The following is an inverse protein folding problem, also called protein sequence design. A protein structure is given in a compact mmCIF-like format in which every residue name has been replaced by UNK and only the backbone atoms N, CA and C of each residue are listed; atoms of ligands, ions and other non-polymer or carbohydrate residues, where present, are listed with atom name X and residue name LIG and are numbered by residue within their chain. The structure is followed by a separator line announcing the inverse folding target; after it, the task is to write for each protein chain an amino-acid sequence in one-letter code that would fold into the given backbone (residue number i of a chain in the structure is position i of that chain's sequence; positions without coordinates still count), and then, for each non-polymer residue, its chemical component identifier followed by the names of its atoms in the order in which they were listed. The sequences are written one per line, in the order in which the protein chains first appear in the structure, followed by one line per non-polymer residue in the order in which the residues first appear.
data_IF_505611529637
#
_entry.id   IF_505611529637
#
_cell.length_a   1.000
_cell.length_b   1.000
_cell.length_c   1.000
_cell.angle_alpha   90.00
_cell.angle_beta   90.00
_cell.angle_gamma   90.00
#
_symmetry.space_group_name_H-M   'P 1'
#
loop_
_entity.id
_entity.type
_entity.pdbx_description
1 polymer ?
#
# COMPACT_ATOMS: atom_id res chain seq x y z
N UNK A 1 -5.34 -50.17 7.43
CA UNK A 1 -5.51 -49.22 8.16
C UNK A 1 -5.52 -48.04 9.19
N UNK A 2 -4.57 -48.66 9.78
CA UNK A 2 -3.39 -47.37 10.85
C UNK A 2 -2.67 -46.59 9.75
N UNK A 3 -1.86 -47.16 8.99
CA UNK A 3 -1.32 -46.15 7.67
C UNK A 3 -2.05 -45.60 6.79
N UNK A 4 -3.75 -45.67 6.77
CA UNK A 4 -4.10 -44.50 5.98
C UNK A 4 -4.81 -43.14 7.06
N UNK A 5 -5.30 -43.73 8.19
CA UNK A 5 -5.32 -42.73 9.30
C UNK A 5 -4.42 -41.83 9.61
N UNK A 6 -3.19 -42.44 9.24
CA UNK A 6 -2.07 -41.33 9.69
C UNK A 6 -1.69 -40.58 8.42
N UNK A 7 -1.99 -40.95 7.21
CA UNK A 7 -1.86 -40.12 6.07
C UNK A 7 -2.92 -38.98 5.94
N UNK A 8 -4.19 -39.25 6.04
CA UNK A 8 -5.53 -38.35 6.34
C UNK A 8 -5.35 -36.95 6.91
N UNK A 9 -4.68 -37.37 8.44
CA UNK A 9 -4.28 -36.57 9.12
C UNK A 9 -3.17 -35.54 9.05
N UNK A 10 -2.39 -36.12 8.04
CA UNK A 10 -1.25 -35.35 8.00
C UNK A 10 -1.79 -34.03 6.70
N UNK A 11 -2.41 -34.80 5.90
CA UNK A 11 -3.10 -33.95 4.71
C UNK A 11 -3.99 -32.43 5.31
N UNK A 12 -5.18 -33.24 5.90
CA UNK A 12 -5.83 -32.08 7.06
C UNK A 12 -5.35 -31.24 7.65
N UNK A 13 -4.15 -31.52 8.16
CA UNK A 13 -3.08 -30.49 9.24
C UNK A 13 -2.46 -29.85 8.11
N UNK A 14 -2.09 -30.06 7.23
CA UNK A 14 -1.59 -28.52 6.10
C UNK A 14 -2.79 -28.18 5.22
N UNK A 15 -4.16 -28.48 5.36
CA UNK A 15 -4.98 -27.76 4.90
C UNK A 15 -5.56 -26.85 5.74
N UNK A 16 -5.26 -26.75 7.29
CA UNK A 16 -5.34 -25.83 8.19
C UNK A 16 -5.06 -24.66 8.30
N UNK A 17 -3.99 -24.35 7.47
CA UNK A 17 -2.92 -23.20 7.44
C UNK A 17 -3.91 -21.82 7.02
N UNK A 18 -4.17 -21.13 7.97
CA UNK A 18 -5.36 -19.59 7.97
C UNK A 18 -4.39 -19.27 6.06
N UNK A 19 -4.47 -19.11 5.19
CA UNK A 19 -3.86 -17.85 4.43
C UNK A 19 -4.09 -17.05 5.13
N UNK A 20 -3.00 -16.45 5.64
CA UNK A 20 -2.02 -15.25 6.73
C UNK A 20 -2.87 -13.97 5.45
N UNK A 21 -4.21 -13.57 5.89
CA UNK A 21 -4.97 -12.57 4.97
C UNK A 21 -3.98 -11.15 4.82
N UNK A 22 -2.81 -11.13 4.08
CA UNK A 22 -1.59 -9.97 4.06
C UNK A 22 -2.81 -8.58 4.34
N UNK A 23 -2.42 -8.04 5.56
CA UNK A 23 -3.25 -7.05 6.11
C UNK A 23 -2.57 -5.46 5.21
N UNK A 24 -2.30 -6.04 3.89
CA UNK A 24 -2.23 -4.24 3.28
C UNK A 24 -2.96 -3.81 2.45
N UNK A 25 -2.88 -2.86 1.79
CA UNK A 25 -3.86 -2.32 1.59
C UNK A 25 -3.72 -3.08 -0.73
N UNK A 26 -4.91 -3.48 -0.75
CA UNK A 26 -5.37 -3.87 -2.66
C UNK A 26 -4.61 -3.21 -3.00
N UNK A 27 -4.05 -3.90 -4.82
CA UNK A 27 -2.97 -3.15 -5.51
C UNK A 27 -4.58 -2.36 -5.87
N UNK A 28 -4.03 -1.45 -6.53
CA UNK A 28 -4.60 -0.08 -7.05
C UNK A 28 -5.43 -0.98 -8.70
N UNK A 29 -6.85 -0.83 -8.57
CA UNK A 29 -7.60 -0.96 -9.47
C UNK A 29 -6.67 -0.50 -11.26
N UNK A 30 -5.97 -1.46 -12.15
CA UNK A 30 -4.96 -1.14 -13.16
C UNK A 30 -3.70 -1.03 -12.64
N UNK A 31 -2.99 -0.66 -13.48
CA UNK A 31 -1.02 -0.37 -13.86
C UNK A 31 -1.13 0.80 -13.27
N UNK A 32 -0.13 0.88 -12.40
CA UNK A 32 0.76 2.19 -11.92
C UNK A 32 0.96 2.56 -11.03
N UNK A 33 1.40 3.79 -10.58
CA UNK A 33 1.66 3.90 -9.21
C UNK A 33 -0.08 4.38 -8.28
N UNK A 34 0.19 4.34 -7.91
CA UNK A 34 -1.37 4.74 -7.24
C UNK A 34 -1.12 6.25 -6.71
N UNK A 35 -1.78 7.18 -6.63
CA UNK A 35 -1.89 8.72 -6.34
C UNK A 35 -2.95 8.71 -5.40
N UNK A 36 -2.62 8.89 -4.08
CA UNK A 36 -3.41 9.48 -3.23
C UNK A 36 -2.91 10.76 -2.21
N UNK A 37 -3.72 11.62 -2.29
CA UNK A 37 -4.02 13.23 -1.34
C UNK A 37 -4.03 12.42 0.28
N UNK A 38 -3.28 12.54 0.92
CA UNK A 38 -3.71 12.54 2.20
C UNK A 38 -4.53 13.64 2.77
N UNK A 39 -5.48 13.98 3.35
CA UNK A 39 -5.99 14.82 3.92
C UNK A 39 -7.05 15.74 3.16
N UNK A 40 -7.07 14.90 1.83
CA UNK A 40 -8.77 15.24 1.17
C UNK A 40 -9.72 15.13 2.06
N UNK A 41 -10.93 15.85 2.06
CA UNK A 41 -12.34 15.32 2.61
C UNK A 41 -12.73 14.30 2.74
N UNK A 42 -12.21 13.41 1.65
CA UNK A 42 -12.61 11.78 1.97
C UNK A 42 -11.43 10.74 2.87
N UNK A 43 -10.20 11.57 3.00
CA UNK A 43 -9.27 10.72 3.86
C UNK A 43 -9.79 10.41 4.83
N UNK A 44 -9.98 9.09 5.05
CA UNK A 44 -10.88 9.33 7.16
C UNK A 44 -9.13 9.21 7.90
N UNK A 45 -8.34 8.28 7.27
CA UNK A 45 -6.91 8.31 7.94
C UNK A 45 -5.80 8.93 7.33
N UNK A 46 -4.53 9.86 8.10
CA UNK A 46 -3.50 10.04 7.83
C UNK A 46 -2.51 9.28 8.37
N UNK A 47 -1.41 8.72 7.74
CA UNK A 47 -0.52 8.35 7.59
C UNK A 47 0.69 8.62 8.93
N UNK A 48 1.38 8.40 10.00
CA UNK A 48 2.30 8.91 11.01
C UNK A 48 3.11 9.94 10.21
N UNK A 49 3.20 11.01 10.88
CA UNK A 49 3.83 12.03 10.59
C UNK A 49 3.49 12.67 9.21
N UNK A 50 2.35 13.02 8.78
CA UNK A 50 1.26 13.41 8.07
C UNK A 50 1.93 15.60 8.04
N UNK A 51 1.72 15.92 9.26
CA UNK A 51 1.56 17.02 9.48
C UNK A 51 2.88 17.50 9.45
N UNK A 52 4.34 16.70 9.11
CA UNK A 52 5.87 17.14 9.58
C UNK A 52 5.87 17.82 8.83
N UNK A 53 7.08 17.89 8.56
CA UNK A 53 7.69 19.42 7.06
C UNK A 53 8.59 17.83 6.48
N UNK A 54 8.80 16.46 6.44
CA UNK A 54 8.99 15.64 5.71
C UNK A 54 8.35 15.45 4.72
N UNK A 55 6.91 15.75 4.83
CA UNK A 55 5.93 15.00 3.93
C UNK A 55 5.48 16.12 3.07
N UNK A 56 5.46 17.21 3.19
CA UNK A 56 5.77 18.71 2.80
C UNK A 56 7.37 18.27 1.70
N UNK A 57 8.31 18.17 1.99
CA UNK A 57 9.10 17.96 1.40
C UNK A 57 9.61 16.59 0.38
N UNK A 58 8.89 15.89 0.87
CA UNK A 58 9.10 14.59 -0.07
C UNK A 58 8.11 14.34 -1.52
N UNK A 59 7.01 15.61 -1.52
CA UNK A 59 6.59 16.07 -2.79
C UNK A 59 7.20 16.86 -3.51
N UNK A 60 8.30 17.70 -2.89
CA UNK A 60 9.19 18.88 -3.81
C UNK A 60 10.47 17.87 -4.31
N UNK A 61 10.52 16.61 -4.01
CA UNK A 61 11.63 15.32 -4.55
C UNK A 61 11.46 14.82 -5.22
N UNK A 62 10.11 13.69 -4.80
CA UNK A 62 10.16 12.62 -5.53
C UNK A 62 8.35 12.72 -6.16
N UNK A 63 7.34 13.87 -6.09
CA UNK A 63 6.37 13.92 -6.90
C UNK A 63 6.40 14.06 -8.32
N UNK A 64 5.81 14.24 -9.54
CA UNK A 64 5.82 15.04 -10.41
C UNK A 64 5.70 15.98 -10.88
N UNK A 65 5.71 16.93 -9.36
CA UNK A 65 4.83 18.31 -9.49
C UNK A 65 5.99 19.43 -10.22
N UNK A 66 5.70 20.80 -10.50
CA UNK A 66 6.34 21.36 -11.74
C UNK A 66 7.48 21.84 -10.55
N UNK A 67 8.69 21.36 -11.04
CA UNK A 67 10.14 22.35 -10.56
C UNK A 67 10.73 20.89 -9.99
N UNK A 68 10.00 19.51 -9.78
CA UNK A 68 10.84 18.34 -9.42
C UNK A 68 11.75 17.92 -10.25
N UNK A 69 12.47 17.13 -9.42
CA UNK A 69 13.30 16.21 -10.70
C UNK A 69 12.83 14.77 -11.35
N UNK A 70 11.60 14.71 -10.93
CA UNK A 70 10.88 13.81 -11.87
C UNK A 70 9.89 14.56 -12.74
N UNK A 71 9.50 15.77 -12.34
CA UNK A 71 8.70 16.57 -13.90
C UNK A 71 9.68 16.64 -14.97
N UNK A 72 11.20 17.16 -14.52
CA UNK A 72 12.38 17.88 -15.23
C UNK A 72 12.52 16.44 -16.22
N UNK A 73 12.68 14.91 -15.59
CA UNK A 73 12.87 13.83 -16.42
C UNK A 73 11.75 13.37 -16.87
N UNK A 74 10.73 13.80 -17.31
CA UNK A 74 9.36 13.95 -18.22
C UNK A 74 8.50 12.72 -17.60
N UNK A 75 8.78 12.45 -16.12
CA UNK A 75 7.45 11.73 -15.10
C UNK A 75 6.77 12.52 -14.18
N UNK A 76 6.25 13.64 -14.99
CA UNK A 76 4.71 14.06 -14.22
C UNK A 76 3.90 13.17 -13.64
N UNK A 77 4.02 12.15 -13.79
CA UNK A 77 2.73 11.15 -12.70
C UNK A 77 3.83 10.38 -12.02
N UNK A 78 4.73 10.81 -11.51
CA UNK A 78 5.55 10.11 -10.57
C UNK A 78 4.93 10.38 -9.20
N UNK A 79 4.80 9.68 -8.16
CA UNK A 79 4.39 10.05 -6.70
C UNK A 79 5.19 9.85 -6.01
N UNK A 80 5.14 10.83 -4.84
CA UNK A 80 5.74 10.66 -3.38
C UNK A 80 5.53 9.70 -2.65
N UNK A 81 6.57 9.29 -1.98
CA UNK A 81 6.31 7.79 -0.92
C UNK A 81 5.32 7.98 -0.36
N UNK A 82 4.85 9.06 -0.08
CA UNK A 82 3.96 9.06 1.04
C UNK A 82 2.61 9.37 0.18
N UNK A 83 2.26 9.63 -1.19
CA UNK A 83 1.04 9.11 -1.45
C UNK A 83 0.47 7.70 -1.17
N UNK A 84 1.60 6.67 -1.73
CA UNK A 84 1.46 5.46 -1.14
C UNK A 84 1.41 5.01 -0.31
N UNK A 85 1.42 5.68 1.00
CA UNK A 85 0.83 5.92 2.16
C UNK A 85 0.06 6.13 2.59
N UNK A 86 -0.69 7.30 1.76
CA UNK A 86 -2.41 8.03 2.09
C UNK A 86 -3.09 6.54 1.25
N UNK A 87 -2.44 6.06 0.25
CA UNK A 87 -3.63 5.05 -0.40
C UNK A 87 -3.71 3.80 0.68
N UNK A 88 -2.43 3.46 1.25
CA UNK A 88 -2.31 2.23 1.97
C UNK A 88 -3.50 2.73 3.32
N UNK A 89 -3.11 3.54 4.05
CA UNK A 89 -4.21 4.31 5.70
C UNK A 89 -5.24 4.21 4.48
N UNK A 90 -5.59 4.59 3.74
CA UNK A 90 -7.29 4.67 2.90
C UNK A 90 -7.77 3.56 3.02
N UNK A 91 -7.23 2.82 2.53
CA UNK A 91 -8.37 1.21 2.20
C UNK A 91 -7.97 0.43 3.12
N UNK A 92 -6.78 0.81 3.98
CA UNK A 92 -6.65 -0.50 5.54
C UNK A 92 -7.61 0.06 6.56
N UNK A 93 -8.47 1.35 6.07
CA UNK A 93 -9.20 1.95 7.35
C UNK A 93 -11.07 1.11 7.17
N UNK A 94 -11.11 0.08 7.59
CA UNK A 94 -12.16 -0.16 7.92
C UNK A 94 -13.19 0.57 8.89
#
# INVERSE_FOLDING_TARGET
MRKLLVATLAIAATAAVPAATASGASNPSGTGQPNQSCGSATAVQQPAGFGTGGFAHAETVYAGSEGTPSAANGNSHAVSQYDVACYQVTQSGH
#
